data_IF_535621097297
#
_entry.id   IF_535621097297
#
_cell.length_a   1.000
_cell.length_b   1.000
_cell.length_c   1.000
_cell.angle_alpha   90.00
_cell.angle_beta   90.00
_cell.angle_gamma   90.00
#
_symmetry.space_group_name_H-M   'P 1'
#
loop_
_entity.id
_entity.type
_entity.pdbx_description
1 polymer ?
#
# COMPACT_ATOMS: atom_id res chain seq x y z
N UNK A 1 -1.71 7.58 -14.30
CA UNK A 1 -1.76 8.91 -13.34
C UNK A 1 -0.61 8.83 -12.16
N UNK A 2 -0.89 7.86 -10.88
CA UNK A 2 -0.16 7.39 -10.20
C UNK A 2 1.40 7.51 -10.52
N UNK A 3 1.05 6.58 -11.52
CA UNK A 3 2.98 6.53 -11.58
C UNK A 3 3.61 7.67 -11.95
N UNK A 4 3.50 8.87 -12.74
CA UNK A 4 3.91 9.95 -12.66
C UNK A 4 4.46 10.81 -11.07
N UNK A 5 3.84 9.75 -9.90
CA UNK A 5 4.70 10.59 -8.83
C UNK A 5 5.72 10.18 -8.19
N UNK A 6 5.46 9.08 -8.80
CA UNK A 6 6.58 8.10 -8.18
C UNK A 6 8.03 7.74 -9.35
N UNK A 7 9.48 7.76 -8.67
CA UNK A 7 10.53 7.67 -9.78
C UNK A 7 10.44 6.22 -10.46
N UNK A 8 11.07 6.41 -12.10
CA UNK A 8 11.19 5.00 -12.28
C UNK A 8 12.43 4.27 -11.69
N UNK A 9 12.40 2.85 -11.92
CA UNK A 9 13.11 2.17 -11.34
C UNK A 9 13.54 0.96 -12.00
N UNK A 10 14.69 0.33 -11.69
CA UNK A 10 15.41 -0.45 -12.80
C UNK A 10 14.04 -1.69 -12.99
N UNK A 11 14.06 -2.32 -14.07
CA UNK A 11 12.75 -3.50 -14.19
C UNK A 11 12.79 -4.49 -13.02
N UNK A 12 13.68 -4.82 -12.36
CA UNK A 12 13.59 -6.16 -11.31
C UNK A 12 12.56 -5.54 -10.33
N UNK A 13 12.97 -4.05 -9.81
CA UNK A 13 11.99 -3.61 -9.11
C UNK A 13 10.49 -2.60 -9.53
N UNK A 14 10.39 -3.01 -10.90
CA UNK A 14 8.94 -2.50 -11.49
C UNK A 14 7.40 -2.76 -10.64
N UNK A 15 7.54 -4.04 -9.92
CA UNK A 15 6.66 -4.67 -8.91
C UNK A 15 6.16 -3.58 -8.31
N UNK A 16 7.03 -2.41 -7.44
CA UNK A 16 6.83 -1.55 -6.76
C UNK A 16 5.91 -0.28 -7.02
N UNK A 17 6.07 0.23 -8.59
CA UNK A 17 5.53 0.90 -9.45
C UNK A 17 4.18 0.54 -9.76
N UNK A 18 4.11 -0.68 -10.33
CA UNK A 18 2.82 -1.10 -10.21
C UNK A 18 2.17 -1.47 -9.32
N UNK A 19 2.85 -1.65 -8.37
CA UNK A 19 2.17 -2.20 -6.73
C UNK A 19 1.31 -0.80 -6.32
N UNK A 20 2.46 0.30 -6.21
CA UNK A 20 1.45 1.54 -5.71
C UNK A 20 0.14 2.56 -6.53
N UNK A 21 0.53 1.77 -8.18
CA UNK A 21 -0.29 1.86 -8.33
C UNK A 21 -1.68 1.28 -8.27
N UNK A 22 -1.45 0.06 -8.25
CA UNK A 22 -3.22 -0.71 -8.01
C UNK A 22 -3.19 -0.65 -6.80
N UNK A 23 -2.33 -0.39 -5.70
CA UNK A 23 -3.00 0.11 -3.69
C UNK A 23 -3.72 1.48 -4.15
N UNK A 24 -2.84 2.37 -4.59
CA UNK A 24 -2.84 3.70 -4.59
C UNK A 24 -4.68 4.25 -5.20
N UNK A 25 -4.51 3.98 -6.30
CA UNK A 25 -5.14 3.84 -7.38
C UNK A 25 -6.90 4.02 -6.56
N UNK A 26 -7.14 3.30 -6.02
CA UNK A 26 -8.73 2.87 -5.48
C UNK A 26 -8.97 3.26 -4.42
N UNK A 27 -7.63 3.56 -3.27
CA UNK A 27 -7.73 4.42 -1.92
C UNK A 27 -8.15 5.66 -2.19
N UNK A 28 -7.68 6.12 -3.35
CA UNK A 28 -7.53 7.57 -3.88
C UNK A 28 -8.72 8.17 -4.23
N UNK A 29 -9.47 7.71 -5.09
CA UNK A 29 -10.85 7.57 -6.05
C UNK A 29 -11.60 7.11 -4.53
N UNK A 30 -11.69 6.56 -3.65
CA UNK A 30 -12.64 6.63 -2.76
C UNK A 30 -12.38 7.93 -1.44
N UNK A 31 -11.22 8.16 -1.34
CA UNK A 31 -10.48 9.58 -0.63
C UNK A 31 -11.39 10.78 -1.19
N UNK A 32 -11.54 10.67 -2.20
CA UNK A 32 -12.07 11.64 -3.24
C UNK A 32 -13.85 12.09 -3.46
N UNK A 33 -14.44 10.76 -3.23
CA UNK A 33 -15.70 10.06 -3.33
C UNK A 33 -16.34 9.38 -4.39
N UNK A 34 -14.87 9.25 -5.74
CA UNK A 34 -15.64 9.15 -6.67
C UNK A 34 -15.39 6.89 -6.70
N UNK A 35 -14.97 6.43 -5.55
CA UNK A 35 -15.58 4.97 -5.27
C UNK A 35 -16.33 4.74 -3.79
N UNK A 36 -16.88 3.79 -3.60
CA UNK A 36 -17.26 3.09 -2.28
C UNK A 36 -16.04 2.55 -2.09
N UNK A 37 -16.37 2.96 -0.50
CA UNK A 37 -15.22 2.49 0.20
C UNK A 37 -15.05 0.95 0.10
N UNK A 38 -16.43 0.07 0.00
CA UNK A 38 -16.70 -1.20 0.34
C UNK A 38 -16.29 -1.95 -1.15
N UNK A 39 -16.28 -1.38 -2.39
CA UNK A 39 -15.46 -1.20 -3.83
C UNK A 39 -14.04 -1.41 -3.63
N UNK A 40 -13.31 -0.49 -2.51
CA UNK A 40 -12.16 -0.99 -2.22
C UNK A 40 -11.90 -2.16 -1.56
N UNK A 41 -12.16 -2.09 -0.67
CA UNK A 41 -12.43 -3.40 0.19
C UNK A 41 -12.43 -4.84 -0.38
N UNK A 42 -13.79 -4.72 -1.25
CA UNK A 42 -14.01 -5.71 -1.91
C UNK A 42 -13.07 -6.40 -2.94
N UNK A 43 -12.23 -5.58 -4.09
CA UNK A 43 -11.20 -5.33 -4.78
C UNK A 43 -9.88 -5.77 -3.96
N UNK A 44 -9.60 -5.58 -2.61
CA UNK A 44 -8.60 -6.04 -1.94
C UNK A 44 -8.54 -7.47 -1.15
N UNK A 45 -9.83 -7.44 -0.71
CA UNK A 45 -10.27 -9.24 -0.44
C UNK A 45 -9.67 -10.08 -1.28
N UNK A 46 -10.65 -9.66 -2.73
CA UNK A 46 -10.51 -10.99 -3.93
C UNK A 46 -9.45 -10.90 -4.64
N UNK A 47 -8.99 -9.93 -4.30
CA UNK A 47 -7.65 -9.81 -5.70
C UNK A 47 -5.99 -9.81 -4.89
N UNK A 48 -6.02 -9.54 -3.89
CA UNK A 48 -4.35 -9.53 -2.87
C UNK A 48 -4.46 -10.62 -3.07
N UNK A 49 -4.73 -12.01 -2.70
CA UNK A 49 -4.38 -13.40 -2.95
C UNK A 49 -3.79 -13.98 -4.04
N UNK A 50 -3.93 -13.28 -5.88
CA UNK A 50 -3.46 -12.88 -7.07
C UNK A 50 -1.37 -12.57 -6.39
N UNK A 51 -1.67 -11.99 -5.22
CA UNK A 51 -0.25 -11.83 -4.96
C UNK A 51 1.06 -12.36 -4.19
N UNK A 52 0.12 -13.70 -3.75
CA UNK A 52 0.95 -14.88 -2.57
C UNK A 52 2.18 -15.22 -3.90
N UNK A 53 2.78 -15.92 -3.10
CA UNK A 53 4.13 -16.49 -3.85
C UNK A 53 3.58 -17.84 -4.41
N UNK A 54 3.73 -18.79 -5.37
CA UNK A 54 3.76 -19.99 -5.87
C UNK A 54 5.00 -20.63 -5.50
N UNK A 55 5.37 -22.34 -5.62
CA UNK A 55 5.83 -23.01 -5.73
C UNK A 55 7.45 -22.61 -5.89
N UNK A 56 7.18 -21.60 -7.13
CA UNK A 56 8.80 -21.35 -7.69
C UNK A 56 9.19 -19.61 -7.57
N UNK A 57 8.48 -19.10 -6.64
CA UNK A 57 8.46 -17.67 -5.95
C UNK A 57 9.61 -18.14 -5.77
N UNK A 58 10.61 -16.68 -6.13
CA UNK A 58 11.94 -16.25 -5.54
C UNK A 58 12.09 -14.92 -4.88
N UNK A 59 11.38 -14.24 -4.60
CA UNK A 59 10.97 -13.08 -3.87
C UNK A 59 10.44 -11.57 -5.05
N UNK A 60 9.83 -10.76 -4.58
CA UNK A 60 9.18 -9.60 -5.32
C UNK A 60 10.58 -9.07 -6.58
N UNK A 61 11.65 -8.66 -6.26
CA UNK A 61 12.73 -8.62 -7.06
C UNK A 61 13.48 -9.44 -8.27
N UNK A 62 12.61 -11.17 -8.04
CA UNK A 62 12.86 -12.28 -9.44
C UNK A 62 11.89 -12.85 -9.62
N UNK A 63 10.67 -12.54 -9.34
CA UNK A 63 9.71 -13.21 -9.68
C UNK A 63 8.30 -12.21 -10.26
N UNK A 64 9.01 -11.96 -11.67
CA UNK A 64 8.09 -10.89 -12.01
C UNK A 64 6.80 -11.40 -13.28
N UNK A 65 5.92 -12.30 -12.31
CA UNK A 65 4.61 -12.78 -12.97
C UNK A 65 3.63 -11.33 -13.13
N UNK A 66 2.89 -11.32 -13.34
CA UNK A 66 1.98 -10.78 -13.06
C UNK A 66 1.14 -10.43 -11.92
N UNK A 67 0.87 -11.54 -11.16
CA UNK A 67 0.10 -11.45 -9.61
C UNK A 67 1.45 -11.01 -8.61
N UNK A 68 2.28 -11.08 -9.04
CA UNK A 68 3.54 -10.99 -8.40
C UNK A 68 3.84 -9.19 -8.36
N UNK A 69 4.02 -9.20 -9.47
CA UNK A 69 4.24 -7.33 -10.09
C UNK A 69 3.13 -6.70 -9.86
N UNK A 70 1.75 -6.63 -9.76
CA UNK A 70 0.10 -5.92 -9.55
C UNK A 70 0.17 -6.43 -7.85
N UNK A 71 -0.22 -7.48 -7.65
CA UNK A 71 -0.58 -7.96 -6.62
C UNK A 71 0.19 -8.34 -5.58
N UNK A 72 1.21 -8.36 -5.74
CA UNK A 72 2.35 -8.77 -4.60
C UNK A 72 3.12 -7.31 -4.68
N UNK A 73 2.97 -6.95 -5.10
CA UNK A 73 3.26 -5.05 -5.12
C UNK A 73 2.60 -4.06 -4.28
N UNK A 74 1.31 -4.33 -4.69
CA UNK A 74 0.21 -3.83 -3.94
C UNK A 74 -0.27 -4.28 -2.56
N UNK A 75 0.20 -5.60 -2.06
CA UNK A 75 0.07 -6.22 -0.79
C UNK A 75 1.15 -5.92 -0.14
N UNK A 76 2.77 -5.76 -0.69
CA UNK A 76 3.53 -4.55 -0.16
C UNK A 76 3.26 -3.07 0.52
N UNK A 77 2.71 -2.53 -0.44
CA UNK A 77 2.15 -1.41 -0.35
C UNK A 77 0.79 -1.22 0.89
N UNK A 78 -0.10 -2.12 0.84
CA UNK A 78 -1.11 -2.11 2.24
C UNK A 78 -0.18 -2.21 3.31
N UNK A 79 0.44 -3.76 3.44
CA UNK A 79 1.48 -4.32 4.63
C UNK A 79 2.34 -2.76 5.06
N UNK A 80 2.84 -1.59 3.77
CA UNK A 80 3.46 -0.59 4.56
C UNK A 80 3.03 0.10 5.30
N UNK A 81 1.71 0.53 4.39
CA UNK A 81 0.35 1.32 5.32
C UNK A 81 -0.03 0.75 6.48
N UNK A 82 -0.54 -0.45 6.71
CA UNK A 82 -0.94 -1.06 8.21
C UNK A 82 0.21 -0.93 9.02
N UNK A 83 1.31 -1.19 8.98
CA UNK A 83 2.92 -1.44 9.71
C UNK A 83 3.09 0.04 10.33
N UNK A 84 3.15 1.03 8.93
CA UNK A 84 3.67 2.53 9.30
C UNK A 84 2.32 3.28 10.34
N UNK A 85 1.16 2.73 10.11
CA UNK A 85 -0.03 3.39 10.86
C UNK A 85 0.47 2.90 12.12
N UNK A 86 0.67 1.86 12.34
CA UNK A 86 0.60 0.95 13.72
C UNK A 86 1.62 1.38 14.18
N UNK A 87 2.61 1.78 13.77
CA UNK A 87 4.08 2.78 14.85
C UNK A 87 4.12 3.74 15.21
N UNK A 88 3.08 4.43 14.41
CA UNK A 88 2.95 6.14 14.44
C UNK A 88 1.75 6.37 15.06
N UNK A 89 0.91 5.16 15.84
CA UNK A 89 -0.67 5.20 16.52
C UNK A 89 -1.32 6.23 15.50
N UNK A 90 -1.40 5.54 13.86
CA UNK A 90 -2.16 6.30 13.00
C UNK A 90 -2.23 7.70 12.88
N UNK A 91 -1.29 8.41 13.05
CA UNK A 91 -0.41 9.74 12.82
C UNK A 91 0.00 9.47 11.11
N UNK A 92 0.45 8.95 10.68
CA UNK A 92 1.13 8.80 9.61
C UNK A 92 0.59 7.74 8.83
N UNK A 93 0.96 7.72 7.62
CA UNK A 93 1.13 5.88 6.77
C UNK A 93 1.61 6.33 5.57
N UNK A 94 1.38 4.99 4.39
CA UNK A 94 2.26 5.17 3.49
C UNK A 94 1.87 6.38 2.46
N UNK A 95 1.11 6.98 2.28
CA UNK A 95 0.71 8.44 1.67
C UNK A 95 1.42 9.50 2.21
N UNK A 96 2.06 9.54 3.29
CA UNK A 96 2.77 10.33 3.63
C UNK A 96 4.59 9.85 3.14
N UNK A 97 5.19 9.16 3.81
CA UNK A 97 6.05 8.12 2.70
C UNK A 97 6.02 8.72 1.04
N UNK A 98 5.15 8.38 0.49
CA UNK A 98 4.65 8.78 -0.86
C UNK A 98 4.89 10.23 -1.32
N UNK A 99 4.26 10.73 -0.53
CA UNK A 99 4.45 12.43 -0.69
C UNK A 99 5.76 12.64 -0.34
N UNK A 100 6.49 12.62 0.61
CA UNK A 100 8.18 12.79 0.68
C UNK A 100 8.73 12.69 -0.26
N UNK A 101 8.73 11.47 -0.46
CA UNK A 101 9.49 10.60 -1.75
C UNK A 101 9.50 11.65 -2.97
N UNK A 102 7.94 12.14 -4.01
CA UNK A 102 7.40 13.22 -4.83
C UNK A 102 8.38 14.53 -4.16
N UNK A 103 7.88 15.01 -3.32
CA UNK A 103 8.77 16.36 -2.72
C UNK A 103 10.41 15.89 -2.71
N UNK A 104 11.06 15.24 -3.18
CA UNK A 104 12.43 15.04 -2.84
C UNK A 104 12.26 14.86 -4.27
N UNK A 105 11.65 15.16 -5.48
CA UNK A 105 12.15 15.03 -6.87
C UNK A 105 11.71 13.68 -7.59
N UNK A 106 11.26 12.98 -6.40
CA UNK A 106 10.92 11.34 -7.21
C UNK A 106 9.62 11.20 -8.20
N UNK A 107 10.03 11.60 -9.67
CA UNK A 107 9.02 11.52 -10.55
C UNK A 107 9.27 10.56 -11.61
N UNK A 108 8.41 10.16 -12.48
CA UNK A 108 8.81 9.52 -13.68
C UNK A 108 9.83 9.23 -14.41
N UNK A 109 10.48 10.45 -14.72
CA UNK A 109 11.38 11.16 -14.97
C UNK A 109 12.57 11.08 -14.54
N UNK A 110 12.51 10.66 -13.76
CA UNK A 110 14.05 10.50 -12.20
C UNK A 110 14.20 8.81 -12.07
N UNK A 111 15.71 8.36 -12.75
CA UNK A 111 16.09 6.97 -12.34
C UNK A 111 16.44 6.56 -11.02
N UNK A 112 15.78 6.33 -10.02
CA UNK A 112 16.27 6.10 -8.45
C UNK A 112 16.67 5.07 -8.10
N UNK A 113 17.65 4.52 -6.80
CA UNK A 113 17.43 3.36 -6.67
C UNK A 113 16.10 3.07 -5.44
N UNK A 114 15.84 1.49 -6.12
CA UNK A 114 14.39 1.71 -4.58
C UNK A 114 14.99 1.69 -3.13
N UNK A 115 16.09 1.56 -3.11
CA UNK A 115 16.23 2.11 -1.17
C UNK A 115 16.66 3.77 -1.07
N UNK A 116 16.88 4.13 -2.00
CA UNK A 116 16.93 5.60 -1.95
C UNK A 116 15.59 6.14 -1.51
N UNK A 117 14.73 5.80 -2.35
CA UNK A 117 13.16 6.35 -2.29
C UNK A 117 12.26 5.41 -0.93
N UNK A 118 12.81 4.50 -0.43
CA UNK A 118 12.47 3.83 0.96
C UNK A 118 12.97 4.50 2.18
N UNK A 119 14.21 4.77 1.97
CA UNK A 119 14.93 5.60 3.01
C UNK A 119 14.37 6.76 3.40
N UNK A 120 14.19 7.86 2.04
CA UNK A 120 13.19 9.11 2.05
C UNK A 120 12.01 8.51 2.94
N UNK A 121 10.80 7.83 2.17
CA UNK A 121 9.86 7.50 3.22
C UNK A 121 9.75 7.16 4.51
N UNK A 122 10.79 6.47 4.72
CA UNK A 122 10.89 5.94 6.13
C UNK A 122 11.53 7.25 6.96
N UNK A 123 12.50 7.90 6.57
CA UNK A 123 13.02 9.13 7.11
C UNK A 123 11.62 9.87 7.63
N UNK A 124 11.00 10.03 6.66
CA UNK A 124 9.62 10.96 6.48
C UNK A 124 8.28 10.76 7.38
N UNK A 125 8.71 9.47 7.89
CA UNK A 125 7.57 8.86 8.73
C UNK A 125 8.14 8.05 10.14
N UNK A 126 9.00 8.84 10.03
CA UNK A 126 10.24 8.11 11.70
C UNK A 126 9.91 6.65 11.76
N UNK A 127 10.05 5.99 10.70
CA UNK A 127 9.95 4.36 10.85
C UNK A 127 10.58 3.69 9.90
N UNK A 128 10.82 2.55 9.78
CA UNK A 128 11.82 1.58 9.06
C UNK A 128 11.14 0.89 8.07
N UNK A 129 9.62 0.94 7.99
CA UNK A 129 8.86 -0.27 7.47
C UNK A 129 9.31 -0.57 5.84
N UNK A 130 9.16 0.43 4.99
CA UNK A 130 9.44 0.01 3.97
C UNK A 130 10.89 -0.62 3.28
N UNK A 131 11.69 -0.18 4.06
CA UNK A 131 13.47 -0.95 3.76
C UNK A 131 13.11 -2.04 4.62
N UNK A 132 12.82 -2.32 5.78
CA UNK A 132 12.68 -3.66 6.30
C UNK A 132 11.47 -4.66 5.59
N UNK A 133 10.44 -4.53 5.17
CA UNK A 133 9.47 -4.78 4.39
C UNK A 133 10.06 -5.68 2.83
N UNK A 134 11.01 -4.65 2.21
CA UNK A 134 11.94 -4.91 1.17
C UNK A 134 12.77 -5.46 1.49
N UNK A 135 13.60 -5.66 2.23
CA UNK A 135 14.64 -6.94 2.85
C UNK A 135 14.15 -8.23 2.97
N UNK A 136 12.47 -8.01 3.68
CA UNK A 136 12.08 -9.39 3.93
C UNK A 136 11.31 -10.06 2.76
N UNK A 137 10.86 -9.10 1.46
CA UNK A 137 9.77 -10.09 0.33
C UNK A 137 10.83 -9.37 -0.38
N UNK A 138 11.61 -9.01 -0.77
CA UNK A 138 12.58 -9.21 -2.31
C UNK A 138 13.22 -10.65 -2.72
N UNK A 139 14.01 -11.01 -2.24
CA UNK A 139 14.60 -12.37 -2.25
C UNK A 139 13.94 -13.67 -1.78
N UNK A 140 13.15 -13.39 -1.64
CA UNK A 140 12.47 -14.83 -0.60
C UNK A 140 10.49 -14.65 -0.67
N UNK A 141 10.49 -15.93 -1.16
CA UNK A 141 8.77 -16.21 -1.14
C UNK A 141 8.05 -15.65 0.45
N UNK A 142 7.53 -14.43 1.36
CA UNK A 142 6.92 -14.16 2.13
C UNK A 142 5.18 -14.27 1.19
N UNK A 143 4.88 -15.62 2.38
CA UNK A 143 3.12 -15.86 2.24
C UNK A 143 3.14 -14.86 3.29
N UNK A 144 2.09 -14.27 3.06
CA UNK A 144 0.90 -13.40 3.91
C UNK A 144 -0.17 -13.74 4.35
N UNK A 145 -0.31 -14.03 5.69
CA UNK A 145 -1.62 -14.37 6.61
C UNK A 145 -2.81 -12.87 6.11
N UNK A 146 -3.36 -12.77 4.86
CA UNK A 146 -4.43 -12.26 4.84
C UNK A 146 -5.45 -12.55 5.33
N UNK A 147 -5.70 -13.72 5.92
CA UNK A 147 -6.75 -13.72 6.79
C UNK A 147 -7.39 -12.84 8.16
N UNK A 148 -5.72 -12.95 8.34
CA UNK A 148 -5.66 -12.66 10.09
C UNK A 148 -5.58 -11.45 9.87
N UNK A 149 -4.83 -10.53 8.60
CA UNK A 149 -4.85 -9.12 8.19
C UNK A 149 -6.13 -8.79 8.26
N UNK A 150 -7.31 -9.29 7.45
CA UNK A 150 -8.47 -8.80 7.34
C UNK A 150 -9.64 -8.99 8.30
N UNK A 151 -9.15 -9.70 9.31
CA UNK A 151 -9.90 -10.08 11.09
C UNK A 151 -9.34 -9.06 11.81
N UNK A 152 -7.85 -8.82 11.58
CA UNK A 152 -7.79 -7.73 12.46
C UNK A 152 -8.26 -6.33 12.07
N UNK A 153 -8.18 -6.02 10.39
CA UNK A 153 -8.34 -4.67 9.60
C UNK A 153 -10.38 -4.37 10.37
N UNK A 154 -10.94 -6.04 10.30
CA UNK A 154 -12.20 -5.45 10.25
C UNK A 154 -12.83 -5.97 9.49
N UNK A 155 -12.60 -6.37 8.20
CA UNK A 155 -13.21 -6.53 6.72
C UNK A 155 -13.51 -7.91 6.64
N UNK A 156 -14.69 -8.40 6.12
CA UNK A 156 -14.63 -9.51 5.50
C UNK A 156 -16.02 -9.73 3.91
N UNK A 157 -16.01 -10.81 3.34
CA UNK A 157 -17.17 -11.04 2.44
C UNK A 157 -17.92 -11.59 3.03
N UNK A 158 -19.08 -11.38 2.93
CA UNK A 158 -20.02 -12.74 2.90
C UNK A 158 -21.13 -12.14 1.69
N UNK A 159 -21.73 -13.39 0.88
CA UNK A 159 -22.28 -13.58 -0.13
C UNK A 159 -21.87 -12.35 -1.01
N UNK A 160 -20.75 -12.07 -1.32
CA UNK A 160 -19.79 -11.16 -1.98
C UNK A 160 -20.44 -9.58 -1.79
N UNK A 161 -20.82 -9.17 -0.58
CA UNK A 161 -20.57 -8.09 -0.07
C UNK A 161 -19.36 -7.39 0.86
N UNK A 162 -19.20 -6.49 1.17
CA UNK A 162 -18.06 -5.96 2.24
C UNK A 162 -18.62 -5.87 3.86
N UNK A 163 -18.54 -6.86 4.55
CA UNK A 163 -19.04 -6.04 6.21
C UNK A 163 -17.44 -5.56 6.83
N UNK A 164 -18.29 -4.96 7.63
CA UNK A 164 -17.21 -4.22 8.54
C UNK A 164 -17.15 -4.79 9.64
N UNK A 165 -16.08 -4.96 10.56
CA UNK A 165 -16.30 -4.98 12.08
C UNK A 165 -15.72 -4.44 12.98
N UNK A 166 -16.48 -2.79 13.44
CA UNK A 166 -16.06 -1.92 13.96
C UNK A 166 -16.10 -2.17 15.46
N UNK A 167 -15.33 -3.17 16.04
CA UNK A 167 -15.04 -3.90 17.10
C UNK A 167 -13.34 -4.34 16.98
N UNK A 168 -13.19 -4.46 15.41
CA UNK A 168 -11.86 -5.13 15.38
C UNK A 168 -10.93 -4.46 15.69
N UNK A 169 -9.44 -4.66 16.06
CA UNK A 169 -8.71 -4.40 17.13
C UNK A 169 -7.89 -3.15 15.93
N UNK A 170 -7.61 -3.27 14.70
CA UNK A 170 -7.08 -2.53 14.00
C UNK A 170 -8.01 -1.43 13.16
N UNK A 171 -9.33 -1.11 13.19
CA UNK A 171 -10.69 -0.74 12.70
C UNK A 171 -10.07 1.09 12.47
N UNK A 172 -9.77 1.28 13.62
CA UNK A 172 -9.18 3.02 13.15
C UNK A 172 -7.95 3.33 12.07
N UNK A 173 -7.41 2.28 11.91
CA UNK A 173 -6.70 2.09 10.83
C UNK A 173 -6.94 2.10 9.45
N UNK A 174 -7.88 0.94 9.16
CA UNK A 174 -8.75 0.55 8.10
C UNK A 174 -9.68 1.79 7.95
N UNK A 175 -9.91 2.35 8.59
CA UNK A 175 -11.05 3.65 8.15
C UNK A 175 -9.98 4.83 7.73
N UNK A 176 -8.84 5.04 8.29
CA UNK A 176 -7.63 5.85 7.86
C UNK A 176 -7.27 5.90 6.65
N UNK A 177 -7.08 4.90 6.21
CA UNK A 177 -6.32 3.85 4.53
C UNK A 177 -7.71 5.17 3.94
N UNK A 178 -8.90 4.73 3.81
CA UNK A 178 -9.90 5.18 2.79
C UNK A 178 -10.90 6.45 3.35
N UNK A 179 -10.13 7.45 4.64
CA UNK A 179 -10.91 8.75 4.90
C UNK A 179 -10.24 9.42 3.84
N UNK A 180 -11.66 10.52 3.81
CA UNK A 180 -11.16 11.47 3.10
C UNK A 180 -10.30 12.47 3.31
N UNK A 181 -8.83 13.06 2.86
CA UNK A 181 -8.51 13.88 2.75
C UNK A 181 -8.91 15.18 3.43
N UNK A 182 -9.49 15.43 4.54
CA UNK A 182 -10.10 16.71 5.32
C UNK A 182 -10.04 18.33 4.27
N UNK A 183 -10.87 18.22 3.39
CA UNK A 183 -10.21 19.86 2.90
C UNK A 183 -11.15 20.56 4.18
N UNK A 184 -9.97 21.18 5.31
CA UNK A 184 -10.12 22.17 5.73
C UNK A 184 -10.69 23.43 5.01
N UNK A 185 -11.81 23.61 4.79
CA UNK A 185 -12.97 24.64 4.45
C UNK A 185 -12.08 25.87 5.28
N UNK A 186 -10.94 26.49 5.19
CA UNK A 186 -11.06 27.89 6.21
C UNK A 186 -12.18 28.65 5.40
N UNK A 187 -13.28 28.81 6.37
CA UNK A 187 -14.23 29.58 6.11
C UNK A 187 -14.00 30.93 6.92
N UNK A 188 -13.01 31.65 5.59
CA UNK A 188 -12.92 33.30 6.10
C UNK A 188 -13.91 33.57 6.51
N UNK A 189 -13.88 34.83 7.94
CA UNK A 189 -15.05 35.51 7.81
C UNK A 189 -14.23 36.92 7.49
#
# INVERSE_FOLDING_TARGET
MIHLAFPSMKDRHHWIEEGISTYVEPVARAQIGELPVDDVWRQFIRDMPKGQPDDDDQGLDRTPTWGRTYWGGAMFCLLADVRIREQTHNRQGLRDALRAILNHGGVISEDWEIKQAFAIGDKATHTRVLEDLYEQMREKPVTVDLNQLWDKLGVALKDREVVFNDQAPETAIRRAITASAGVTRTVGN
#
